data_IF_926171715106
#
_entry.id   IF_926171715106
#
_cell.length_a   1.000
_cell.length_b   1.000
_cell.length_c   1.000
_cell.angle_alpha   90.00
_cell.angle_beta   90.00
_cell.angle_gamma   90.00
#
_symmetry.space_group_name_H-M   'P 1'
#
loop_
_entity.id
_entity.type
_entity.pdbx_description
1 polymer ?
#
# COMPACT_ATOMS: atom_id res chain seq x y z
N UNK A 1 1.51 12.06 13.93
CA UNK A 1 0.70 10.75 15.21
C UNK A 1 0.63 11.12 16.68
N UNK A 2 1.83 12.47 16.82
CA UNK A 2 1.72 13.18 18.28
C UNK A 2 0.40 13.78 18.40
N UNK A 3 -1.07 13.78 18.05
CA UNK A 3 -1.89 14.67 17.99
C UNK A 3 -2.92 13.70 18.31
N UNK A 4 -2.92 12.26 18.05
CA UNK A 4 -3.90 11.57 18.52
C UNK A 4 -3.91 10.22 19.78
N UNK A 5 -2.61 10.73 20.19
CA UNK A 5 -1.41 9.62 21.41
C UNK A 5 -2.95 9.83 22.51
N UNK A 6 -3.14 10.84 22.96
CA UNK A 6 -3.63 11.12 24.01
C UNK A 6 -5.56 10.72 23.76
N UNK A 7 -5.38 10.45 22.58
CA UNK A 7 -7.21 10.28 22.14
C UNK A 7 -7.55 8.95 22.07
N UNK A 8 -6.86 7.76 22.16
CA UNK A 8 -6.72 6.45 21.99
C UNK A 8 -8.12 5.76 22.01
N UNK A 9 -9.16 6.21 23.14
CA UNK A 9 -10.69 6.00 24.08
C UNK A 9 -11.17 6.75 23.19
N UNK A 10 -11.23 7.78 22.31
CA UNK A 10 -12.57 8.23 22.04
C UNK A 10 -13.19 7.83 20.78
N UNK A 11 -14.49 7.26 21.32
CA UNK A 11 -15.26 6.86 19.63
C UNK A 11 -16.28 8.46 19.00
N UNK A 12 -15.71 8.14 17.66
CA UNK A 12 -16.33 9.25 16.73
C UNK A 12 -16.12 8.32 15.38
N UNK A 13 -16.50 9.22 14.22
CA UNK A 13 -16.64 8.86 13.33
C UNK A 13 -15.18 9.25 12.58
N UNK A 14 -14.20 8.21 12.84
CA UNK A 14 -12.89 8.42 12.17
C UNK A 14 -12.31 8.70 10.64
N UNK A 15 -13.68 8.13 9.89
CA UNK A 15 -13.05 8.42 8.92
C UNK A 15 -13.41 9.92 8.47
N UNK A 16 -14.12 10.34 9.26
CA UNK A 16 -14.18 12.19 8.62
C UNK A 16 -13.56 12.97 9.13
N UNK A 17 -12.33 12.56 10.63
CA UNK A 17 -11.35 13.28 11.32
C UNK A 17 -10.54 13.39 10.79
N UNK A 18 -9.75 12.16 10.31
CA UNK A 18 -8.86 11.65 9.76
C UNK A 18 -8.76 12.21 8.37
N UNK A 19 -7.45 13.35 7.97
CA UNK A 19 -7.21 13.64 7.07
C UNK A 19 -7.43 12.42 5.86
N UNK A 20 -7.31 12.08 4.48
CA UNK A 20 -7.29 11.07 3.30
C UNK A 20 -5.17 10.53 3.44
N UNK A 21 -4.18 11.11 4.24
CA UNK A 21 -3.03 10.97 4.35
C UNK A 21 -2.98 10.01 5.76
N UNK A 22 -3.62 10.73 6.49
CA UNK A 22 -3.99 9.70 8.06
C UNK A 22 -4.34 8.46 7.92
N UNK A 23 -5.49 8.28 7.06
CA UNK A 23 -6.33 7.14 6.81
C UNK A 23 -5.45 6.60 5.73
N UNK A 24 -4.51 6.75 5.32
CA UNK A 24 -3.74 5.71 4.35
C UNK A 24 -2.53 5.27 5.19
N UNK A 25 -1.89 6.32 6.07
CA UNK A 25 -1.21 5.92 7.18
C UNK A 25 -2.19 4.63 8.49
N UNK A 26 -3.09 4.56 8.51
CA UNK A 26 -3.73 3.58 9.43
C UNK A 26 -3.40 2.53 8.64
N UNK A 27 -4.51 2.61 7.58
CA UNK A 27 -4.49 1.20 6.46
C UNK A 27 -2.84 0.81 6.47
N UNK A 28 -1.81 1.53 6.31
CA UNK A 28 -0.33 0.67 6.38
C UNK A 28 0.01 0.33 7.45
N UNK A 29 -0.13 0.34 8.39
CA UNK A 29 -0.37 0.20 9.81
C UNK A 29 -1.26 -0.76 10.43
N UNK A 30 -1.99 -1.04 10.12
CA UNK A 30 -3.45 -2.12 9.90
C UNK A 30 -2.43 -3.24 8.73
N UNK A 31 -2.30 -3.44 7.57
CA UNK A 31 -1.45 -4.52 6.64
C UNK A 31 0.05 -5.16 7.84
N UNK A 32 0.77 -3.95 8.04
CA UNK A 32 1.70 -4.70 8.90
C UNK A 32 1.57 -4.95 10.16
N UNK A 33 0.23 -4.52 10.66
CA UNK A 33 -0.16 -5.43 11.84
C UNK A 33 -0.68 -6.85 11.98
N UNK A 34 -1.66 -6.84 10.84
CA UNK A 34 -2.33 -7.85 10.55
C UNK A 34 -1.34 -9.17 9.80
N UNK A 35 -0.73 -8.74 8.82
CA UNK A 35 0.17 -9.40 7.66
C UNK A 35 -0.50 -10.40 6.66
N UNK A 36 -1.59 -10.03 6.32
CA UNK A 36 -2.48 -10.65 5.32
C UNK A 36 -2.06 -11.47 4.42
N UNK A 37 -2.10 -12.93 4.03
CA UNK A 37 -1.85 -13.99 3.24
C UNK A 37 -1.88 -12.86 1.92
N UNK A 38 -2.92 -12.49 1.50
CA UNK A 38 -3.09 -11.65 0.13
C UNK A 38 -3.59 -10.21 0.73
N UNK A 39 -2.90 -8.94 -0.55
CA UNK A 39 -2.46 -8.26 0.14
C UNK A 39 -3.15 -7.33 -1.59
N UNK A 40 -4.07 -6.73 -1.29
CA UNK A 40 -3.96 -5.39 -3.23
C UNK A 40 -4.52 -4.47 -2.32
N UNK A 41 -3.37 -3.24 -2.99
CA UNK A 41 -2.67 -2.37 -3.17
C UNK A 41 -3.37 -1.81 -4.87
N UNK A 42 -4.70 -0.56 -4.56
CA UNK A 42 -5.38 -0.10 -5.50
C UNK A 42 -4.96 1.40 -5.79
N UNK A 43 -3.96 1.81 -6.67
CA UNK A 43 -3.56 3.39 -6.31
C UNK A 43 -3.32 4.03 -5.02
N UNK A 44 -2.94 3.23 -4.35
CA UNK A 44 -2.77 3.57 -2.30
C UNK A 44 -1.42 4.67 -2.81
N UNK A 45 -0.75 4.80 -3.64
CA UNK A 45 0.70 5.48 -3.31
C UNK A 45 0.45 6.57 -4.73
N UNK A 46 -0.59 6.85 -4.93
CA UNK A 46 -1.43 8.33 -6.40
C UNK A 46 -0.58 9.34 -5.35
N UNK A 47 -1.20 9.89 -4.25
CA UNK A 47 -0.29 11.09 -3.25
C UNK A 47 0.84 11.10 -2.72
N UNK A 48 1.82 10.40 -3.43
CA UNK A 48 2.89 10.34 -2.82
C UNK A 48 4.26 10.82 -3.79
N UNK A 49 5.04 11.27 -3.91
CA UNK A 49 6.05 11.50 -4.14
C UNK A 49 6.91 10.25 -4.48
N UNK A 50 7.81 10.03 -5.28
CA UNK A 50 8.57 8.92 -5.98
C UNK A 50 9.17 7.89 -4.67
N UNK A 51 9.83 8.58 -4.08
CA UNK A 51 11.10 8.80 -2.91
C UNK A 51 9.98 8.43 -1.67
N UNK A 52 8.94 8.98 -1.78
CA UNK A 52 7.80 8.70 -0.29
C UNK A 52 7.47 6.77 -0.93
N UNK A 53 6.92 6.91 -1.92
CA UNK A 53 6.58 5.70 -2.70
C UNK A 53 7.80 4.07 -2.62
N UNK A 54 8.32 4.22 -3.29
CA UNK A 54 9.79 3.72 -2.99
C UNK A 54 10.20 3.22 -1.38
N UNK A 55 10.10 3.99 -0.62
CA UNK A 55 10.50 4.07 0.35
C UNK A 55 9.42 2.88 1.62
N UNK A 56 7.84 3.35 0.82
CA UNK A 56 7.07 2.40 1.76
C UNK A 56 6.99 1.28 0.98
N UNK A 57 7.06 0.69 -0.29
CA UNK A 57 7.21 -0.28 -0.76
C UNK A 57 8.39 -1.15 -0.04
N UNK A 58 9.41 -0.89 -0.18
CA UNK A 58 10.69 -1.47 0.70
C UNK A 58 10.29 -1.75 2.09
N UNK A 59 9.59 -0.94 3.12
CA UNK A 59 8.96 -1.35 4.33
C UNK A 59 8.02 -2.79 4.30
N UNK A 60 7.49 -2.59 3.16
CA UNK A 60 6.12 -3.75 2.49
C UNK A 60 6.91 -4.75 2.32
N UNK A 61 7.86 -5.19 1.40
CA UNK A 61 8.36 -6.40 1.10
C UNK A 61 9.40 -6.50 2.51
N UNK A 62 10.41 -5.67 2.99
CA UNK A 62 11.05 -6.64 4.13
C UNK A 62 10.07 -6.94 4.83
N UNK A 63 8.89 -6.53 5.54
CA UNK A 63 7.91 -7.29 6.62
C UNK A 63 7.15 -8.09 5.97
N UNK A 64 6.49 -8.19 5.07
CA UNK A 64 5.28 -9.13 4.16
C UNK A 64 5.85 -10.22 3.03
N UNK A 65 7.13 -9.69 2.46
CA UNK A 65 7.30 -10.72 1.48
C UNK A 65 8.05 -12.55 1.57
N UNK A 66 7.84 -12.58 2.87
CA UNK A 66 7.96 -13.93 3.43
C UNK A 66 6.49 -14.65 3.50
N UNK A 67 5.56 -13.86 3.50
CA UNK A 67 4.37 -14.73 4.02
C UNK A 67 2.79 -14.24 3.00
N UNK A 68 3.57 -12.97 2.56
CA UNK A 68 1.99 -11.89 1.90
C UNK A 68 2.34 -11.86 0.20
N UNK A 69 1.31 -12.71 -0.49
CA UNK A 69 1.33 -12.23 -1.92
C UNK A 69 0.36 -11.04 -1.75
N UNK A 70 1.68 -10.22 -2.93
CA UNK A 70 1.17 -8.41 -3.08
C UNK A 70 0.40 -8.41 -4.65
N UNK A 71 -0.09 -7.61 -4.63
CA UNK A 71 -0.85 -7.71 -5.89
C UNK A 71 -1.16 -5.94 -5.75
N UNK A 72 0.08 -5.25 -6.77
CA UNK A 72 -0.46 -3.81 -6.71
C UNK A 72 -1.28 -3.11 -8.13
N UNK A 73 -1.64 -2.07 -8.41
CA UNK A 73 -1.73 -1.09 -9.97
C UNK A 73 -1.66 -0.16 -8.85
N UNK A 74 -0.59 0.34 -10.05
CA UNK A 74 0.20 1.82 -10.11
C UNK A 74 0.60 2.26 -11.47
N UNK A 75 0.83 3.90 -11.10
CA UNK A 75 0.99 4.13 -12.69
C UNK A 75 2.70 4.16 -13.25
N UNK A 76 3.48 3.91 -11.98
CA UNK A 76 4.96 4.57 -12.35
C UNK A 76 5.60 3.51 -12.14
N UNK A 77 6.49 3.24 -12.93
CA UNK A 77 7.52 1.95 -13.08
C UNK A 77 8.47 1.85 -12.03
N UNK A 78 8.69 2.77 -11.03
CA UNK A 78 9.23 2.52 -10.18
C UNK A 78 8.70 1.00 -9.12
N UNK A 79 7.52 0.56 -9.41
CA UNK A 79 7.08 -0.55 -8.47
C UNK A 79 7.65 -1.37 -8.67
N UNK A 80 8.01 -2.00 -10.33
CA UNK A 80 8.80 -3.00 -11.34
C UNK A 80 8.96 -3.55 -10.08
N UNK A 81 10.52 -2.83 -9.52
CA UNK A 81 11.37 -3.54 -9.10
C UNK A 81 10.87 -4.11 -7.85
N UNK A 82 9.75 -4.20 -7.04
CA UNK A 82 9.17 -4.59 -6.23
C UNK A 82 8.18 -6.31 -6.19
N UNK A 83 8.33 -6.36 -7.73
CA UNK A 83 7.37 -7.46 -8.30
C UNK A 83 8.33 -8.39 -9.22
N UNK A 84 7.73 -9.28 -9.60
CA UNK A 84 8.29 -10.58 -9.60
C UNK A 84 7.58 -10.98 -11.61
N UNK A 85 6.47 -10.84 -11.62
CA UNK A 85 5.23 -10.56 -12.37
C UNK A 85 4.77 -9.48 -12.63
N UNK A 86 4.82 -8.73 -14.01
CA UNK A 86 3.65 -7.60 -14.57
C UNK A 86 2.56 -8.53 -15.49
N UNK A 87 1.66 -7.69 -15.05
CA UNK A 87 0.09 -8.20 -15.74
C UNK A 87 0.07 -6.69 -16.49
N UNK A 88 -0.38 -6.82 -17.92
CA UNK A 88 -0.79 -5.48 -18.50
C UNK A 88 -1.97 -5.92 -19.38
N UNK A 89 -2.97 -5.23 -19.19
CA UNK A 89 -4.54 -5.12 -19.62
C UNK A 89 -3.96 -4.18 -20.84
N UNK A 90 -4.27 -4.94 -22.12
CA UNK A 90 -4.19 -3.94 -23.61
C UNK A 90 -6.13 -4.18 -24.39
N UNK A 91 -6.93 -3.48 -24.82
CA UNK A 91 -7.88 -3.72 -25.15
C UNK A 91 -8.49 -5.24 -24.79
N UNK A 92 -8.36 -5.20 -23.37
CA UNK A 92 -9.48 -6.52 -23.56
C UNK A 92 -8.59 -7.66 -23.42
N UNK A 93 -7.33 -7.93 -23.60
CA UNK A 93 -5.96 -8.88 -23.48
C UNK A 93 -5.34 -8.33 -22.18
N UNK A 94 -5.02 -9.82 -21.70
CA UNK A 94 -4.20 -9.73 -20.60
C UNK A 94 -3.36 -9.99 -20.81
N UNK A 95 -1.78 -9.96 -21.25
CA UNK A 95 -0.29 -10.09 -21.59
C UNK A 95 0.13 -10.36 -19.65
N UNK A 96 0.96 -11.46 -19.59
CA UNK A 96 1.71 -11.93 -18.05
C UNK A 96 2.98 -12.07 -18.48
N UNK A 97 4.38 -11.21 -17.93
CA UNK A 97 5.71 -10.62 -17.88
C UNK A 97 6.04 -11.02 -17.03
N UNK A 98 7.70 -11.84 -16.55
CA UNK A 98 8.28 -11.62 -15.53
C UNK A 98 9.46 -10.60 -15.75
N UNK A 99 9.47 -10.02 -14.21
CA UNK A 99 10.29 -9.00 -14.57
C UNK A 99 11.02 -8.66 -13.31
#
# INVERSE_FOLDING_TARGET
MKYWSNNLDEVQDWSRVLSLGEQQKMAFIRILYLRPKWLFLDEVTSSLDEQAETYLYSILMQELANHSTIISIGHRNNLRQFHQLELVLNDGNVTMMSI
#
